data_IF_979802148915
#
_entry.id   IF_979802148915
#
_cell.length_a   1.000
_cell.length_b   1.000
_cell.length_c   1.000
_cell.angle_alpha   90.00
_cell.angle_beta   90.00
_cell.angle_gamma   90.00
#
_symmetry.space_group_name_H-M   'P 1'
#
loop_
_entity.id
_entity.type
_entity.pdbx_description
1 polymer ?
#
# COMPACT_ATOMS: atom_id res chain seq x y z
N UNK A 1 -26.61 -4.98 26.13
CA UNK A 1 -25.74 -6.54 26.27
C UNK A 1 -26.36 -7.12 25.16
N UNK A 2 -25.92 -7.32 23.99
CA UNK A 2 -26.58 -8.04 23.04
C UNK A 2 -25.47 -9.42 22.91
N UNK A 3 -26.71 -11.06 23.09
CA UNK A 3 -26.01 -11.76 22.74
C UNK A 3 -25.37 -12.21 21.94
N UNK A 4 -23.86 -12.34 22.22
CA UNK A 4 -23.28 -12.91 20.92
C UNK A 4 -23.34 -14.26 20.52
N UNK A 5 -24.08 -14.85 19.82
CA UNK A 5 -24.65 -16.15 19.53
C UNK A 5 -23.63 -16.33 18.49
N UNK A 6 -23.11 -17.55 18.93
CA UNK A 6 -21.42 -17.93 18.19
C UNK A 6 -20.15 -17.31 18.02
N UNK A 7 -19.37 -18.11 19.47
CA UNK A 7 -18.04 -17.31 19.52
C UNK A 7 -17.42 -18.21 17.46
N UNK A 8 -17.11 -17.24 16.67
CA UNK A 8 -16.04 -17.76 16.05
C UNK A 8 -14.93 -18.06 16.15
N UNK A 9 -14.34 -19.34 15.75
CA UNK A 9 -13.16 -20.10 15.99
C UNK A 9 -12.11 -19.39 15.88
N UNK A 10 -10.85 -18.95 16.93
CA UNK A 10 -9.99 -18.41 16.31
C UNK A 10 -8.57 -19.11 14.80
N UNK A 11 -9.34 -19.42 14.45
CA UNK A 11 -8.80 -20.59 13.05
C UNK A 11 -9.63 -20.10 12.16
N UNK A 12 -10.77 -19.86 11.95
CA UNK A 12 -11.46 -19.34 11.20
C UNK A 12 -11.41 -17.47 10.48
N UNK A 13 -11.05 -16.50 12.07
CA UNK A 13 -11.05 -15.38 12.03
C UNK A 13 -9.64 -15.47 11.55
N UNK A 14 -8.70 -16.07 11.43
CA UNK A 14 -7.00 -16.04 11.08
C UNK A 14 -7.25 -16.81 9.49
N UNK A 15 -7.85 -17.36 9.46
CA UNK A 15 -7.93 -18.27 7.82
C UNK A 15 -8.71 -16.59 6.65
N UNK A 16 -9.99 -16.47 6.98
CA UNK A 16 -10.54 -15.18 6.53
C UNK A 16 -9.57 -13.91 6.38
N UNK A 17 -9.25 -13.68 7.77
CA UNK A 17 -8.14 -12.39 7.54
C UNK A 17 -6.87 -12.85 6.22
N UNK A 18 -6.16 -14.04 6.37
CA UNK A 18 -5.11 -14.25 5.64
C UNK A 18 -5.62 -14.28 4.39
N UNK A 19 -6.92 -14.72 3.92
CA UNK A 19 -7.28 -14.87 2.72
C UNK A 19 -7.63 -13.40 2.09
N UNK A 20 -8.20 -12.69 2.70
CA UNK A 20 -9.03 -11.52 2.21
C UNK A 20 -7.82 -10.50 2.43
N UNK A 21 -6.10 -10.32 2.83
CA UNK A 21 -5.20 -9.88 2.72
C UNK A 21 -4.73 -10.19 1.44
N UNK A 22 -4.76 -11.57 1.15
CA UNK A 22 -3.75 -11.91 0.01
C UNK A 22 -4.53 -11.65 -1.01
N UNK A 23 -6.13 -11.70 -1.47
CA UNK A 23 -7.24 -11.06 -2.23
C UNK A 23 -6.79 -10.11 -2.84
N UNK A 24 -6.91 -8.67 -1.64
CA UNK A 24 -6.39 -7.29 -1.45
C UNK A 24 -4.77 -7.48 -2.46
N UNK A 25 -4.19 -8.08 -1.57
CA UNK A 25 -2.61 -7.44 -2.79
C UNK A 25 -2.58 -8.23 -3.80
N UNK A 26 -3.08 -9.77 -4.08
CA UNK A 26 -3.18 -10.08 -5.35
C UNK A 26 -3.68 -9.42 -6.26
N UNK A 27 -4.95 -8.94 -6.03
CA UNK A 27 -5.75 -8.16 -7.04
C UNK A 27 -4.96 -7.05 -7.77
N UNK A 28 -4.12 -6.15 -7.57
CA UNK A 28 -3.54 -5.65 -8.22
C UNK A 28 -2.48 -6.14 -9.06
N UNK A 29 -1.70 -7.16 -8.72
CA UNK A 29 -0.97 -7.69 -9.85
C UNK A 29 -1.90 -8.76 -11.17
N UNK A 30 -3.12 -8.91 -10.55
CA UNK A 30 -4.19 -9.76 -11.69
C UNK A 30 -4.42 -8.63 -12.44
N UNK A 31 -5.24 -7.40 -11.73
CA UNK A 31 -5.53 -6.18 -12.63
C UNK A 31 -4.86 -6.17 -13.77
N UNK A 32 -3.45 -5.54 -13.10
CA UNK A 32 -2.34 -5.76 -13.87
C UNK A 32 -2.09 -6.56 -15.28
N UNK A 33 -2.25 -7.67 -14.66
CA UNK A 33 -2.24 -8.83 -15.65
C UNK A 33 -3.49 -9.11 -17.23
N UNK A 34 -4.43 -8.85 -16.42
CA UNK A 34 -5.88 -8.71 -16.88
C UNK A 34 -5.34 -7.20 -18.03
N UNK A 35 -5.18 -6.43 -17.64
CA UNK A 35 -5.11 -4.74 -18.37
C UNK A 35 -3.95 -5.64 -19.75
N UNK A 36 -2.60 -5.62 -19.27
CA UNK A 36 -1.32 -5.32 -20.09
C UNK A 36 -2.03 -6.83 -21.37
N UNK A 37 -2.97 -8.03 -20.91
CA UNK A 37 -2.79 -8.82 -22.02
C UNK A 37 -4.09 -8.72 -22.40
N UNK A 38 -5.24 -7.80 -22.24
CA UNK A 38 -6.60 -7.64 -23.18
C UNK A 38 -6.52 -6.11 -23.44
N UNK A 39 -5.42 -5.22 -23.48
CA UNK A 39 -5.06 -3.67 -23.94
C UNK A 39 -4.15 -3.60 -24.71
N UNK A 40 -4.29 -2.49 -25.52
CA UNK A 40 -2.85 -1.99 -26.16
C UNK A 40 -2.42 -1.64 -24.86
N UNK A 41 -0.83 -1.69 -25.46
CA UNK A 41 0.80 -0.74 -24.86
C UNK A 41 0.05 0.27 -23.93
N UNK A 42 -0.38 1.34 -25.21
CA UNK A 42 -0.34 2.89 -24.90
C UNK A 42 -1.76 2.30 -23.07
N UNK A 43 -2.76 1.93 -23.43
CA UNK A 43 -3.78 2.07 -22.73
C UNK A 43 -3.00 1.07 -21.51
N UNK A 44 -2.39 0.00 -21.30
CA UNK A 44 -1.88 -0.51 -20.44
C UNK A 44 -0.82 0.78 -19.32
N UNK A 45 -0.52 1.23 -20.26
CA UNK A 45 0.36 2.18 -19.77
C UNK A 45 0.00 3.77 -18.83
N UNK A 46 -1.31 3.86 -19.32
CA UNK A 46 -2.16 4.33 -19.15
C UNK A 46 -3.04 4.24 -17.50
N UNK A 47 -3.32 2.74 -17.81
CA UNK A 47 -3.65 2.07 -16.45
C UNK A 47 -2.42 1.94 -15.47
N UNK A 48 -1.22 2.26 -15.94
CA UNK A 48 -0.09 1.87 -14.76
C UNK A 48 0.17 3.13 -14.36
N UNK A 49 -0.49 4.19 -15.53
CA UNK A 49 -0.42 5.36 -14.74
C UNK A 49 -1.16 5.89 -13.38
N UNK A 50 -2.87 5.69 -13.85
CA UNK A 50 -3.54 5.71 -12.62
C UNK A 50 -3.17 4.89 -11.63
N UNK A 51 -3.03 3.84 -11.51
CA UNK A 51 -2.53 2.98 -10.27
C UNK A 51 -1.35 3.55 -9.70
N UNK A 52 -0.64 4.94 -10.20
CA UNK A 52 0.39 5.22 -9.54
C UNK A 52 -0.16 6.54 -9.01
N UNK A 53 -0.53 7.50 -9.76
CA UNK A 53 -1.74 8.14 -8.87
C UNK A 53 -2.76 8.03 -8.32
N UNK A 54 -3.47 7.07 -7.92
CA UNK A 54 -4.46 6.51 -7.05
C UNK A 54 -3.93 5.96 -5.63
N UNK A 55 -2.17 5.46 -5.93
CA UNK A 55 -1.64 4.84 -5.18
C UNK A 55 -0.86 6.18 -3.63
N UNK A 56 -0.97 6.96 -4.41
CA UNK A 56 -0.59 8.00 -3.25
C UNK A 56 -1.92 8.77 -3.22
N UNK A 57 -2.80 8.89 -3.83
CA UNK A 57 -4.41 9.51 -3.37
C UNK A 57 -4.93 8.89 -2.69
N UNK A 58 -5.26 7.72 -2.51
CA UNK A 58 -5.20 6.65 -1.50
C UNK A 58 -5.18 6.73 -0.05
N UNK A 59 -4.14 7.12 0.12
CA UNK A 59 -3.25 7.21 1.12
C UNK A 59 -4.05 8.37 1.98
N UNK A 60 -4.37 9.58 0.91
CA UNK A 60 -5.06 10.54 1.79
C UNK A 60 -6.32 10.18 2.16
N UNK A 61 -7.31 9.36 1.46
CA UNK A 61 -8.49 8.67 1.72
C UNK A 61 -8.09 8.00 3.21
N UNK A 62 -7.51 6.71 3.48
CA UNK A 62 -7.33 6.29 4.07
C UNK A 62 -6.54 6.75 5.59
N UNK A 63 -6.01 7.92 5.52
CA UNK A 63 -5.68 8.98 6.74
C UNK A 63 -5.12 8.05 7.80
N UNK A 64 -4.75 6.59 8.07
CA UNK A 64 -4.16 5.60 8.92
C UNK A 64 -5.16 5.96 9.68
N UNK A 65 -6.93 6.03 9.64
CA UNK A 65 -7.31 6.32 10.43
C UNK A 65 -8.02 4.37 10.95
N UNK A 66 -7.98 3.39 10.36
CA UNK A 66 -8.21 2.32 10.58
C UNK A 66 -7.24 2.22 11.52
N UNK A 67 -5.59 2.09 11.53
CA UNK A 67 -4.46 1.91 12.24
C UNK A 67 -5.50 2.54 13.52
N UNK A 68 -5.66 3.71 13.39
CA UNK A 68 -5.72 4.50 15.16
C UNK A 68 -7.25 4.19 15.62
N UNK A 69 -8.27 3.55 14.68
CA UNK A 69 -9.10 2.84 15.23
C UNK A 69 -9.02 1.62 16.07
N UNK A 70 -8.54 0.10 14.88
CA UNK A 70 -8.11 -0.80 15.69
C UNK A 70 -7.17 -1.21 16.62
N UNK A 71 -6.73 0.36 17.41
CA UNK A 71 -6.06 0.21 18.88
C UNK A 71 -6.56 0.80 19.62
N UNK A 72 -8.04 1.98 19.42
CA UNK A 72 -9.14 2.19 20.35
C UNK A 72 -9.95 1.18 21.24
N UNK A 73 -8.99 0.52 21.42
CA UNK A 73 -9.72 -0.80 22.49
C UNK A 73 -10.55 -0.22 23.58
N UNK A 74 -10.58 1.00 23.94
CA UNK A 74 -11.16 1.47 24.99
C UNK A 74 -12.26 2.39 24.57
N UNK A 75 -12.70 1.96 23.20
CA UNK A 75 -13.75 2.58 22.27
C UNK A 75 -14.10 4.09 23.07
N UNK A 76 -12.96 4.66 23.08
CA UNK A 76 -12.72 6.59 23.40
C UNK A 76 -13.97 7.54 22.40
N UNK A 77 -13.47 6.96 21.17
CA UNK A 77 -14.62 7.51 19.99
C UNK A 77 -15.61 6.89 19.68
N UNK A 78 -16.79 7.48 19.46
CA UNK A 78 -17.85 6.96 18.74
C UNK A 78 -17.45 6.68 17.27
N UNK A 79 -17.78 5.32 16.75
CA UNK A 79 -17.94 5.07 15.37
C UNK A 79 -18.50 6.09 14.38
N UNK A 80 -19.86 6.44 14.60
CA UNK A 80 -20.06 8.34 13.83
C UNK A 80 -18.44 9.18 14.14
N UNK A 81 -18.02 9.36 14.95
CA UNK A 81 -16.52 10.57 14.96
C UNK A 81 -15.60 9.73 13.68
N UNK A 82 -15.38 8.48 13.76
CA UNK A 82 -14.62 7.54 12.58
C UNK A 82 -15.28 7.86 11.15
N UNK A 83 -16.79 7.81 11.19
CA UNK A 83 -16.96 7.78 9.77
C UNK A 83 -16.83 9.16 9.34
N UNK A 84 -17.08 10.36 10.21
CA UNK A 84 -16.80 11.88 10.28
C UNK A 84 -15.41 12.07 9.48
N UNK A 85 -14.40 11.73 10.52
CA UNK A 85 -13.02 11.51 9.91
C UNK A 85 -12.58 11.02 8.39
N UNK A 86 -13.31 9.79 8.34
CA UNK A 86 -13.49 9.32 7.22
C UNK A 86 -13.96 10.17 5.82
N UNK A 87 -14.88 10.56 5.97
CA UNK A 87 -15.34 11.83 5.14
C UNK A 87 -14.59 12.98 4.87
N UNK A 88 -14.03 13.43 5.87
CA UNK A 88 -12.90 14.74 6.00
C UNK A 88 -11.73 13.54 4.66
N UNK A 89 -11.55 12.84 5.20
CA UNK A 89 -10.10 12.34 4.60
C UNK A 89 -10.38 11.80 3.28
N UNK A 90 -11.21 11.42 2.94
CA UNK A 90 -11.82 11.14 1.68
C UNK A 90 -12.44 12.35 0.71
N UNK A 91 -12.85 12.86 1.29
CA UNK A 91 -13.26 14.71 0.72
C UNK A 91 -11.35 15.53 0.42
N UNK A 92 -10.84 15.39 1.60
CA UNK A 92 -9.32 15.64 0.91
C UNK A 92 -8.99 14.97 -0.13
N UNK A 93 -8.98 13.67 -0.22
CA UNK A 93 -8.67 13.01 -1.65
C UNK A 93 -8.71 13.44 -2.73
N UNK A 94 -10.02 13.41 -2.71
CA UNK A 94 -11.05 13.65 -4.16
C UNK A 94 -10.55 15.24 -4.27
N UNK A 95 -10.43 16.69 -3.74
CA UNK A 95 -10.42 17.94 -3.92
C UNK A 95 -8.54 18.14 -3.95
N UNK A 96 -7.48 17.18 -3.51
CA UNK A 96 -6.60 16.99 -3.99
C UNK A 96 -5.82 16.43 -5.44
N UNK A 97 -7.09 15.60 -5.67
CA UNK A 97 -7.07 15.11 -7.40
C UNK A 97 -6.58 15.82 -8.24
N UNK A 98 -7.13 16.85 -8.92
CA UNK A 98 -7.13 17.66 -9.84
C UNK A 98 -5.77 18.68 -9.27
N UNK A 99 -5.57 19.28 -8.18
CA UNK A 99 -4.24 19.93 -8.06
C UNK A 99 -2.84 18.84 -8.34
N UNK A 100 -3.34 18.15 -8.13
CA UNK A 100 -1.85 16.91 -7.82
C UNK A 100 -1.50 16.23 -9.34
N UNK A 101 -3.03 16.35 -10.09
CA UNK A 101 -2.89 16.22 -11.75
C UNK A 101 -1.83 17.36 -12.65
N UNK A 102 -2.17 18.59 -11.94
CA UNK A 102 -1.85 19.71 -12.23
C UNK A 102 -0.19 19.62 -11.76
N UNK A 103 0.25 19.49 -10.74
CA UNK A 103 1.45 19.54 -10.65
C UNK A 103 2.54 17.92 -10.86
N UNK A 104 1.72 17.48 -11.64
CA UNK A 104 2.57 16.24 -12.17
C UNK A 104 2.60 16.81 -13.28
N UNK A 105 1.80 17.59 -13.93
CA UNK A 105 1.98 18.45 -15.86
C UNK A 105 1.26 16.82 -16.48
N UNK A 106 0.24 16.42 -15.69
CA UNK A 106 -1.19 15.86 -16.77
C UNK A 106 -1.02 16.06 -17.66
N UNK A 107 -1.78 15.49 -18.82
CA UNK A 107 -1.87 15.62 -20.22
C UNK A 107 -3.30 15.86 -20.31
N UNK A 108 -4.24 17.07 -20.20
CA UNK A 108 -5.94 16.71 -20.05
C UNK A 108 -6.58 17.09 -21.48
N UNK A 109 -5.69 16.68 -22.61
CA UNK A 109 -6.39 17.14 -24.07
C UNK A 109 -6.62 15.42 -24.01
N UNK A 110 -5.96 13.97 -23.36
CA UNK A 110 -6.37 12.96 -23.90
C UNK A 110 -7.51 12.84 -22.61
N UNK A 111 -8.34 12.84 -22.87
CA UNK A 111 -10.34 12.46 -21.77
C UNK A 111 -9.85 11.11 -21.82
N UNK A 112 -9.66 10.46 -22.28
CA UNK A 112 -9.50 8.77 -22.04
C UNK A 112 -8.34 8.40 -21.08
N UNK A 113 -7.52 9.18 -21.18
CA UNK A 113 -6.26 8.96 -20.02
C UNK A 113 -7.01 9.66 -18.88
N UNK A 114 -7.54 10.62 -18.98
CA UNK A 114 -8.33 11.29 -17.28
C UNK A 114 -9.38 10.30 -16.69
N UNK A 115 -10.54 9.81 -18.03
CA UNK A 115 -11.19 9.26 -17.14
C UNK A 115 -10.74 7.77 -16.60
N UNK A 116 -9.70 7.45 -17.18
CA UNK A 116 -9.13 6.00 -16.65
C UNK A 116 -8.77 6.30 -15.04
N UNK A 117 -7.72 7.98 -15.03
CA UNK A 117 -7.50 8.26 -13.69
C UNK A 117 -8.56 8.52 -13.06
N UNK A 118 -9.30 8.93 -13.13
CA UNK A 118 -10.59 9.71 -12.06
C UNK A 118 -11.39 8.14 -11.67
N UNK A 119 -11.63 7.71 -12.77
CA UNK A 119 -12.39 6.02 -12.14
C UNK A 119 -11.39 4.96 -11.76
N UNK A 120 -10.24 5.28 -11.59
CA UNK A 120 -9.49 4.17 -11.26
C UNK A 120 -9.33 4.92 -9.48
N UNK A 121 -9.21 6.37 -9.14
CA UNK A 121 -8.78 7.29 -8.40
C UNK A 121 -10.76 6.76 -7.80
N UNK A 122 -11.70 6.58 -8.35
CA UNK A 122 -12.95 6.30 -7.11
C UNK A 122 -12.70 5.11 -7.43
N UNK A 123 -12.82 3.98 -7.74
CA UNK A 123 -11.92 2.75 -7.10
C UNK A 123 -11.53 2.34 -5.84
N UNK A 124 -10.50 3.11 -5.44
CA UNK A 124 -9.42 3.37 -4.45
C UNK A 124 -10.44 4.21 -3.91
N UNK A 125 -11.14 4.83 -3.69
CA UNK A 125 -12.10 5.75 -2.59
C UNK A 125 -13.38 4.38 -1.87
N UNK A 126 -13.42 3.86 -3.02
CA UNK A 126 -14.15 3.21 -2.17
C UNK A 126 -13.51 1.60 -1.26
N UNK A 127 -12.29 1.62 -1.72
CA UNK A 127 -11.71 0.69 -0.61
C UNK A 127 -11.25 1.85 0.61
N UNK A 128 -11.42 3.06 0.34
CA UNK A 128 -11.03 3.68 1.55
C UNK A 128 -12.39 3.73 2.75
N UNK A 129 -13.27 3.85 2.07
CA UNK A 129 -14.84 3.65 2.86
C UNK A 129 -14.90 2.17 3.10
N UNK A 130 -14.78 1.10 2.80
CA UNK A 130 -14.40 0.19 3.49
C UNK A 130 -13.74 -0.29 4.95
N UNK A 131 -12.62 0.15 4.32
CA UNK A 131 -11.61 0.16 5.16
C UNK A 131 -12.29 0.81 7.00
N UNK A 132 -13.07 1.57 6.91
CA UNK A 132 -13.50 2.23 7.84
C UNK A 132 -14.37 1.15 8.62
N UNK A 133 -14.95 0.49 8.11
CA UNK A 133 -16.07 -0.77 8.41
C UNK A 133 -15.08 -1.88 8.73
N UNK A 134 -14.24 -2.33 7.80
CA UNK A 134 -12.82 -3.17 8.52
C UNK A 134 -12.07 -2.65 9.82
N UNK A 135 -12.30 -1.34 10.11
CA UNK A 135 -11.83 -0.40 11.43
C UNK A 135 -12.85 -1.11 12.66
N UNK A 136 -13.89 -0.85 12.25
CA UNK A 136 -14.92 -1.39 12.94
C UNK A 136 -15.13 -2.94 13.63
N UNK A 137 -14.85 -3.94 12.76
CA UNK A 137 -14.76 -4.86 12.56
C UNK A 137 -13.61 -5.31 13.54
N UNK A 138 -11.87 -5.09 13.39
CA UNK A 138 -10.95 -5.02 14.03
C UNK A 138 -10.86 -4.62 15.52
N UNK A 139 -11.64 -3.44 15.68
CA UNK A 139 -12.02 -2.99 17.00
C UNK A 139 -12.83 -4.39 17.96
N UNK A 140 -13.77 -5.05 17.47
CA UNK A 140 -14.63 -5.76 18.06
C UNK A 140 -14.13 -7.40 17.85
N UNK A 141 -12.68 -7.47 17.05
CA UNK A 141 -11.90 -8.70 17.10
C UNK A 141 -12.87 -9.57 16.02
N UNK A 142 -13.50 -9.29 15.10
CA UNK A 142 -14.50 -9.69 14.26
C UNK A 142 -13.78 -9.64 12.93
N UNK A 143 -12.37 -9.83 12.32
CA UNK A 143 -11.61 -9.89 11.69
C UNK A 143 -12.34 -10.75 10.63
N UNK A 144 -12.96 -12.05 10.87
CA UNK A 144 -13.46 -12.54 9.91
C UNK A 144 -14.15 -12.71 8.92
N UNK A 145 -14.94 -11.39 9.39
CA UNK A 145 -16.26 -10.26 8.97
C UNK A 145 -14.98 -9.31 7.53
N UNK A 146 -14.65 -8.43 7.95
CA UNK A 146 -13.68 -8.15 7.46
C UNK A 146 -12.85 -8.80 5.96
N UNK A 147 -11.80 -10.11 6.63
CA UNK A 147 -11.67 -10.91 5.79
C UNK A 147 -12.69 -11.47 4.61
N UNK A 148 -13.50 -12.09 4.86
CA UNK A 148 -14.85 -11.93 3.80
C UNK A 148 -15.64 -11.10 3.33
N UNK A 149 -15.41 -9.89 3.57
CA UNK A 149 -15.15 -8.63 2.74
C UNK A 149 -14.63 -8.58 1.79
N UNK A 150 -13.43 -8.58 2.60
CA UNK A 150 -12.37 -8.39 1.11
C UNK A 150 -11.93 -9.45 0.27
N UNK A 151 -12.31 -10.68 0.70
CA UNK A 151 -12.63 -12.02 0.10
C UNK A 151 -13.17 -11.81 -1.25
N UNK A 152 -14.72 -11.80 -1.36
CA UNK A 152 -15.72 -11.23 -1.75
C UNK A 152 -15.64 -10.32 -2.50
N UNK A 153 -15.45 -9.25 -2.63
CA UNK A 153 -14.79 -7.85 -3.06
C UNK A 153 -14.17 -7.68 -4.47
N UNK A 154 -12.95 -8.09 -3.88
CA UNK A 154 -11.95 -8.38 -4.62
C UNK A 154 -11.67 -9.46 -5.32
N UNK A 155 -12.32 -10.94 -5.46
CA UNK A 155 -13.01 -11.84 -6.16
C UNK A 155 -13.54 -11.36 -7.45
N UNK A 156 -14.89 -10.66 -6.67
CA UNK A 156 -15.99 -10.13 -7.97
C UNK A 156 -14.97 -9.05 -8.55
N UNK A 157 -14.30 -8.05 -8.12
CA UNK A 157 -13.96 -7.39 -9.12
C UNK A 157 -12.99 -7.81 -10.08
N UNK A 158 -11.96 -8.71 -9.91
CA UNK A 158 -11.02 -9.32 -10.76
C UNK A 158 -12.11 -9.73 -12.07
N UNK A 159 -12.61 -10.67 -11.98
CA UNK A 159 -13.88 -11.38 -12.36
C UNK A 159 -14.80 -10.06 -13.16
N UNK A 160 -15.31 -9.29 -12.64
CA UNK A 160 -15.74 -8.06 -13.42
C UNK A 160 -14.87 -7.32 -14.38
N UNK A 161 -13.90 -6.94 -14.11
CA UNK A 161 -12.77 -6.70 -14.72
C UNK A 161 -12.09 -7.50 -15.81
N UNK A 162 -12.01 -8.75 -15.56
CA UNK A 162 -11.90 -9.67 -16.84
C UNK A 162 -12.88 -9.62 -17.54
N UNK A 163 -14.33 -10.17 -17.33
CA UNK A 163 -15.33 -9.93 -18.33
C UNK A 163 -15.54 -8.70 -19.01
N UNK A 164 -15.74 -7.62 -18.24
CA UNK A 164 -16.61 -6.44 -19.11
C UNK A 164 -15.08 -5.95 -19.96
N UNK A 165 -13.75 -5.80 -19.69
CA UNK A 165 -12.82 -5.74 -20.72
C UNK A 165 -12.91 -6.91 -22.46
N UNK A 166 -13.32 -7.74 -21.86
CA UNK A 166 -12.66 -8.88 -22.90
C UNK A 166 -14.52 -8.79 -23.59
N UNK A 167 -15.36 -8.07 -23.09
CA UNK A 167 -16.92 -8.00 -23.77
C UNK A 167 -17.43 -6.49 -24.29
N UNK A 168 -16.55 -5.81 -23.31
CA UNK A 168 -16.69 -4.20 -23.91
C UNK A 168 -15.78 -3.69 -24.68
N UNK A 169 -14.32 -4.48 -24.55
CA UNK A 169 -13.29 -3.85 -25.32
C UNK A 169 -12.44 -2.58 -24.44
N UNK A 170 -13.20 -1.82 -23.79
CA UNK A 170 -13.16 -0.28 -23.19
C UNK A 170 -12.33 -0.29 -22.14
N UNK A 171 -11.55 -0.12 -21.73
CA UNK A 171 -10.94 0.20 -20.26
C UNK A 171 -11.71 0.96 -18.95
N UNK A 172 -11.97 2.20 -19.95
CA UNK A 172 -12.58 2.73 -19.29
C UNK A 172 -14.19 2.62 -18.65
N UNK A 173 -14.87 2.20 -19.91
CA UNK A 173 -16.11 1.51 -19.10
C UNK A 173 -16.30 0.18 -18.10
N UNK A 174 -15.00 -0.91 -18.64
CA UNK A 174 -14.75 -2.01 -17.21
C UNK A 174 -14.12 -1.04 -16.20
N UNK A 175 -13.74 -0.14 -16.20
CA UNK A 175 -13.44 0.69 -14.49
C UNK A 175 -14.61 1.49 -14.07
N UNK A 176 -15.17 1.89 -15.10
CA UNK A 176 -16.77 2.64 -14.63
C UNK A 176 -17.53 1.06 -13.68
N UNK A 177 -17.98 -0.09 -14.73
CA UNK A 177 -18.31 -0.63 -13.81
C UNK A 177 -17.85 -1.41 -12.49
N UNK A 178 -16.59 -1.68 -12.40
CA UNK A 178 -15.62 -1.83 -11.73
C UNK A 178 -16.10 -0.80 -9.90
N UNK A 179 -15.71 0.45 -10.47
CA UNK A 179 -16.21 1.56 -9.55
C UNK A 179 -17.73 0.91 -9.27
N UNK A 180 -18.48 1.30 -9.39
CA UNK A 180 -20.03 0.94 -9.61
C UNK A 180 -20.30 -0.14 -8.58
N UNK A 181 -19.70 -1.16 -9.02
CA UNK A 181 -19.34 -2.89 -8.47
C UNK A 181 -19.20 -2.34 -6.50
N UNK A 182 -18.03 -1.89 -6.81
CA UNK A 182 -16.94 -1.51 -5.14
C UNK A 182 -18.35 -0.44 -4.17
N UNK A 183 -18.42 0.01 -5.11
CA UNK A 183 -19.10 1.44 -4.18
C UNK A 183 -20.51 0.91 -3.74
N UNK A 184 -21.65 -0.21 -4.58
CA UNK A 184 -22.88 -0.54 -4.24
C UNK A 184 -22.14 -1.83 -3.22
N UNK A 185 -21.31 -2.47 -3.62
CA UNK A 185 -21.19 -3.45 -2.46
C UNK A 185 -21.07 -3.31 -1.00
N UNK A 186 -20.20 -1.92 -1.20
CA UNK A 186 -19.63 -1.28 0.41
C UNK A 186 -20.87 -0.94 1.43
N UNK A 187 -21.92 -0.56 0.47
CA UNK A 187 -23.59 0.02 0.71
C UNK A 187 -24.52 -1.41 1.22
N UNK A 188 -24.12 -2.37 0.11
CA UNK A 188 -25.41 -3.42 0.31
C UNK A 188 -24.93 -4.41 1.45
N UNK A 189 -22.90 -4.36 1.57
CA UNK A 189 -22.27 -5.90 2.45
C UNK A 189 -21.95 -5.25 3.84
N UNK A 190 -20.58 -4.01 3.64
CA UNK A 190 -20.03 -3.53 4.96
C UNK A 190 -20.59 -2.46 5.89
N UNK A 191 -21.29 -2.00 5.46
CA UNK A 191 -22.57 -0.56 6.22
C UNK A 191 -23.68 -1.88 7.03
N UNK A 192 -24.79 -2.25 6.06
CA UNK A 192 -25.45 -3.22 7.21
C UNK A 192 -24.98 -4.36 8.16
N UNK A 193 -23.64 -4.40 8.02
CA UNK A 193 -22.66 -5.37 9.23
C UNK A 193 -22.26 -4.79 9.50
N UNK A 194 -22.00 -3.52 9.54
CA UNK A 194 -21.52 -2.20 11.12
C UNK A 194 -22.93 -2.12 11.53
N UNK A 195 -23.71 -2.19 11.58
CA UNK A 195 -25.32 -1.80 11.85
C UNK A 195 -25.19 -2.50 13.23
N UNK A 196 -24.67 -3.97 13.41
CA UNK A 196 -24.69 -4.83 13.88
C UNK A 196 -24.01 -4.88 15.05
N UNK A 197 -22.82 -4.06 15.18
CA UNK A 197 -21.66 -3.54 16.45
C UNK A 197 -21.65 -2.20 16.92
N UNK A 198 -22.30 -0.72 16.30
CA UNK A 198 -22.40 0.51 16.37
C UNK A 198 -23.55 1.14 15.60
N UNK A 199 -24.21 1.66 15.85
CA UNK A 199 -25.63 2.50 15.67
C UNK A 199 -24.66 3.38 15.21
N UNK A 200 -25.02 4.43 13.85
CA UNK A 200 -24.62 5.34 13.45
C UNK A 200 -25.91 6.52 13.78
N UNK A 201 -25.39 7.24 14.66
CA UNK A 201 -26.44 8.77 15.13
C UNK A 201 -25.94 9.76 14.97
N UNK A 202 -26.36 10.49 13.79
CA UNK A 202 -26.16 12.02 13.43
C UNK A 202 -27.74 12.90 14.44
N UNK A 203 -27.58 12.83 15.96
CA UNK A 203 -28.01 13.88 16.59
C UNK A 203 -28.05 14.73 17.02
N UNK A 204 -28.16 15.92 16.46
CA UNK A 204 -28.02 17.99 16.21
C UNK A 204 -27.14 18.01 17.42
N UNK A 205 -27.70 17.71 18.91
CA UNK A 205 -27.17 17.77 20.61
C UNK A 205 -25.88 17.48 20.20
N UNK A 206 -25.43 16.18 19.43
CA UNK A 206 -24.09 15.42 19.72
C UNK A 206 -23.28 15.40 18.34
N UNK A 207 -23.86 16.20 17.63
CA UNK A 207 -22.97 15.90 15.90
C UNK A 207 -21.34 17.06 15.96
N UNK A 208 -21.65 18.23 17.03
CA UNK A 208 -20.88 19.39 17.00
C UNK A 208 -19.63 18.46 18.04
N UNK A 209 -19.99 17.48 18.60
CA UNK A 209 -18.88 17.25 19.65
C UNK A 209 -18.13 15.86 18.94
N UNK A 210 -18.83 15.14 18.32
CA UNK A 210 -18.43 13.84 17.10
C UNK A 210 -17.34 14.59 16.09
N UNK A 211 -17.54 15.81 15.17
CA UNK A 211 -17.01 16.32 14.42
C UNK A 211 -15.79 17.04 15.25
N UNK A 212 -15.96 17.84 16.76
CA UNK A 212 -14.76 17.75 17.46
C UNK A 212 -13.47 16.59 17.36
N UNK A 213 -14.37 15.01 18.03
CA UNK A 213 -13.74 14.08 18.02
C UNK A 213 -13.20 13.69 16.66
N UNK A 214 -13.53 13.53 15.60
CA UNK A 214 -13.13 13.61 14.05
C UNK A 214 -12.01 14.13 13.86
N UNK A 215 -11.74 15.36 14.41
CA UNK A 215 -10.37 16.42 14.06
C UNK A 215 -9.20 15.54 15.06
N UNK A 216 -10.09 15.58 16.41
CA UNK A 216 -8.75 14.88 17.09
C UNK A 216 -8.32 13.43 16.59
N UNK A 217 -9.34 12.71 16.00
CA UNK A 217 -9.22 11.32 15.42
C UNK A 217 -7.71 11.85 14.61
N UNK A 218 -8.23 12.29 13.56
CA UNK A 218 -7.29 13.35 12.48
C UNK A 218 -5.92 13.65 13.07
N UNK A 219 -6.07 14.30 14.12
CA UNK A 219 -4.71 15.01 14.44
C UNK A 219 -3.76 13.57 15.19
N UNK A 220 -4.56 12.58 15.55
CA UNK A 220 -4.06 11.97 16.45
C UNK A 220 -3.23 10.49 15.08
N UNK A 221 -3.94 10.74 13.88
CA UNK A 221 -3.30 9.71 12.88
C UNK A 221 -2.03 10.61 12.00
N UNK A 222 -2.41 11.87 12.37
CA UNK A 222 -1.19 12.25 11.20
C UNK A 222 0.47 11.85 11.41
N UNK A 223 0.89 11.38 12.38
CA UNK A 223 2.50 11.24 12.46
C UNK A 223 2.68 9.51 11.82
N UNK A 224 1.41 8.84 11.67
CA UNK A 224 1.12 7.79 10.98
C UNK A 224 1.42 8.13 9.55
N UNK A 225 0.13 8.86 9.16
CA UNK A 225 -0.26 9.43 7.59
C UNK A 225 1.28 10.35 6.94
N UNK A 226 2.02 10.80 7.50
CA UNK A 226 3.29 11.57 6.73
C UNK A 226 4.29 10.39 6.64
N UNK A 227 4.30 9.17 7.29
CA UNK A 227 5.46 7.87 7.07
C UNK A 227 4.67 7.65 6.14
N UNK A 228 3.03 7.01 6.38
CA UNK A 228 2.67 6.61 4.92
C UNK A 228 2.66 7.17 3.60
N UNK A 229 2.34 8.36 3.94
CA UNK A 229 2.46 9.05 2.74
C UNK A 229 3.60 9.44 1.58
N UNK A 230 4.57 9.85 2.90
CA UNK A 230 6.10 10.09 1.46
C UNK A 230 6.66 8.24 1.17
N UNK A 231 5.95 7.39 1.75
CA UNK A 231 6.35 6.19 1.03
C UNK A 231 5.79 5.46 0.15
N UNK A 232 4.33 5.80 0.00
CA UNK A 232 3.87 6.08 -1.14
C UNK A 232 4.53 6.92 -2.07
N UNK A 233 4.36 8.14 -2.03
CA UNK A 233 4.97 8.55 -3.03
C UNK A 233 6.42 8.29 -3.75
N UNK A 234 7.27 7.90 -2.80
CA UNK A 234 8.39 7.17 -3.28
C UNK A 234 8.22 5.94 -4.39
N UNK A 235 7.18 5.13 -3.59
CA UNK A 235 6.78 4.00 -4.41
C UNK A 235 6.03 4.26 -5.75
N UNK A 236 5.99 5.68 -6.00
CA UNK A 236 4.82 5.92 -7.08
C UNK A 236 5.82 6.87 -7.73
N UNK A 237 6.60 7.32 -7.58
CA UNK A 237 7.37 8.63 -8.41
C UNK A 237 8.17 7.64 -9.56
N UNK A 238 8.87 6.65 -9.53
CA UNK A 238 9.26 6.56 -10.67
C UNK A 238 8.19 6.24 -11.97
N UNK A 239 6.78 5.97 -11.66
CA UNK A 239 6.11 5.75 -12.56
C UNK A 239 5.79 6.53 -12.93
N UNK A 240 5.75 8.30 -12.09
CA UNK A 240 4.65 9.42 -12.66
C UNK A 240 6.10 9.54 -13.56
N UNK A 241 8.01 9.85 -13.57
CA UNK A 241 8.88 10.31 -14.15
C UNK A 241 8.88 9.17 -15.32
N UNK A 242 8.00 8.23 -15.21
CA UNK A 242 8.26 7.86 -16.90
C UNK A 242 7.25 7.97 -17.88
N UNK A 243 6.21 8.25 -17.07
CA UNK A 243 4.90 8.78 -17.96
C UNK A 243 5.01 9.95 -18.34
N UNK A 244 5.79 11.03 -17.72
CA UNK A 244 6.41 12.34 -18.12
C UNK A 244 7.58 12.12 -19.60
N UNK A 245 8.54 11.21 -19.51
CA UNK A 245 9.49 10.83 -20.38
C UNK A 245 8.77 10.32 -21.37
N UNK A 246 7.29 9.43 -21.47
CA UNK A 246 7.06 9.05 -22.30
C UNK A 246 6.35 9.95 -23.61
N UNK A 247 5.42 11.22 -22.58
CA UNK A 247 5.20 12.70 -23.18
C UNK A 247 5.85 13.53 -23.44
N UNK A 248 7.30 12.87 -23.16
CA UNK A 248 8.62 14.20 -23.85
C UNK A 248 8.92 12.87 -25.37
N UNK A 249 8.63 12.11 -25.70
CA UNK A 249 9.04 11.52 -27.08
C UNK A 249 10.26 10.57 -26.22
N UNK A 250 10.88 10.62 -25.00
CA UNK A 250 12.21 9.96 -24.87
C UNK A 250 11.83 8.56 -24.36
N UNK A 251 10.81 8.04 -24.32
CA UNK A 251 10.74 6.46 -23.97
C UNK A 251 9.41 6.03 -24.81
N UNK A 252 9.74 4.92 -24.95
CA UNK A 252 7.94 4.25 -25.99
C UNK A 252 7.23 3.89 -25.28
N UNK A 253 6.15 3.67 -25.87
CA UNK A 253 4.76 3.32 -25.39
C UNK A 253 5.29 1.91 -25.22
N UNK A 254 4.30 1.21 -23.93
CA UNK A 254 4.38 0.36 -23.13
C UNK A 254 5.62 0.11 -21.95
N UNK A 255 6.20 1.13 -21.83
CA UNK A 255 7.28 0.73 -20.84
C UNK A 255 6.63 1.00 -19.63
N UNK A 256 5.80 2.22 -19.14
CA UNK A 256 5.22 2.70 -18.16
C UNK A 256 4.66 1.43 -17.34
N UNK A 257 4.20 0.69 -18.38
CA UNK A 257 3.83 -1.04 -17.28
C UNK A 257 4.44 -1.98 -18.08
N UNK A 258 5.77 -1.77 -18.07
CA UNK A 258 6.88 -2.79 -18.31
C UNK A 258 6.96 -2.58 -16.76
N UNK A 259 7.61 -1.34 -16.36
CA UNK A 259 8.03 -0.56 -15.25
C UNK A 259 6.91 -1.62 -14.35
N UNK A 260 5.77 -1.23 -14.26
CA UNK A 260 4.92 -1.43 -13.23
C UNK A 260 5.02 -2.99 -13.07
N UNK A 261 5.05 -3.84 -13.82
CA UNK A 261 5.48 -5.12 -13.80
C UNK A 261 6.16 -5.77 -12.93
N UNK A 262 7.71 -4.98 -13.69
CA UNK A 262 9.18 -5.42 -12.84
C UNK A 262 9.40 -4.78 -11.50
N UNK A 263 8.11 -4.12 -11.28
CA UNK A 263 8.13 -3.51 -9.44
C UNK A 263 7.15 -4.29 -9.16
N UNK A 264 6.21 -5.15 -9.46
CA UNK A 264 5.55 -5.81 -8.72
C UNK A 264 5.78 -6.99 -7.11
N UNK A 265 7.09 -7.76 -8.27
CA UNK A 265 7.90 -8.32 -6.80
C UNK A 265 8.25 -7.94 -5.96
N UNK A 266 8.58 -6.29 -5.83
CA UNK A 266 9.18 -5.73 -4.48
C UNK A 266 7.90 -5.79 -3.70
N UNK A 267 6.73 -5.84 -4.39
CA UNK A 267 5.06 -5.04 -3.40
C UNK A 267 5.34 -6.78 -2.92
N UNK A 268 4.90 -8.17 -3.19
CA UNK A 268 5.53 -9.59 -2.58
C UNK A 268 6.49 -9.20 -1.97
N UNK A 269 7.94 -9.00 -1.58
CA UNK A 269 8.51 -8.52 -0.57
C UNK A 269 8.27 -7.78 0.73
N UNK A 270 7.25 -7.38 0.70
CA UNK A 270 6.40 -6.75 2.26
C UNK A 270 5.54 -7.64 2.17
N UNK A 271 5.26 -8.59 1.87
CA UNK A 271 4.33 -10.04 2.26
C UNK A 271 4.95 -10.57 3.11
N UNK A 272 6.51 -10.95 3.00
CA UNK A 272 7.37 -12.04 3.41
C UNK A 272 7.63 -11.23 4.81
N UNK A 273 7.32 -10.29 5.32
CA UNK A 273 7.69 -9.75 6.53
C UNK A 273 6.57 -9.78 7.23
N UNK A 274 5.38 -10.25 7.11
CA UNK A 274 3.96 -11.20 7.59
C UNK A 274 4.54 -12.71 8.16
N UNK A 275 5.53 -13.22 7.24
CA UNK A 275 5.76 -14.53 7.78
C UNK A 275 6.66 -14.38 9.19
N UNK A 276 7.35 -13.08 9.49
CA UNK A 276 8.70 -12.31 10.26
C UNK A 276 7.82 -11.47 11.40
N UNK A 277 6.64 -11.48 11.32
CA UNK A 277 5.79 -11.27 12.47
C UNK A 277 5.52 -11.81 13.81
N UNK A 278 5.93 -13.19 14.07
CA UNK A 278 6.04 -14.18 15.06
C UNK A 278 7.73 -13.36 15.50
N UNK A 279 8.22 -13.32 15.04
CA UNK A 279 10.05 -13.06 15.53
C UNK A 279 9.81 -11.63 15.85
N UNK A 280 9.20 -10.66 15.77
CA UNK A 280 9.05 -9.18 15.88
C UNK A 280 8.77 -9.75 17.27
N UNK A 281 7.56 -10.11 17.54
CA UNK A 281 6.95 -10.64 18.75
C UNK A 281 7.63 -10.90 20.23
N UNK A 282 8.30 -12.25 18.91
CA UNK A 282 9.32 -12.50 20.02
C UNK A 282 10.34 -11.77 20.76
N UNK A 283 10.82 -11.06 19.67
CA UNK A 283 11.80 -9.33 20.14
C UNK A 283 11.40 -8.75 21.10
N UNK A 284 9.73 -8.05 20.97
CA UNK A 284 9.44 -7.46 22.14
C UNK A 284 9.56 -8.29 23.93
N UNK A 285 9.19 -9.82 23.49
CA UNK A 285 9.44 -10.37 24.92
C UNK A 285 10.24 -10.81 25.67
N UNK A 286 11.23 -10.59 24.39
CA UNK A 286 12.87 -10.39 25.07
C UNK A 286 13.04 -9.55 25.48
N UNK A 287 12.68 -8.33 24.80
CA UNK A 287 13.58 -6.94 25.08
C UNK A 287 12.60 -6.46 26.59
N UNK A 288 11.44 -6.73 26.71
CA UNK A 288 10.26 -6.46 28.19
C UNK A 288 11.27 -7.38 29.32
N UNK A 289 11.95 -8.89 28.61
CA UNK A 289 12.30 -9.39 30.20
C UNK A 289 14.00 -9.46 30.22
N UNK A 290 14.62 -8.21 29.81
CA UNK A 290 15.91 -7.60 29.47
C UNK A 290 17.00 -8.99 28.85
N UNK A 291 16.53 -9.88 28.45
CA UNK A 291 16.74 -10.90 27.63
C UNK A 291 17.77 -10.03 26.70
N UNK A 292 18.67 -9.28 26.79
CA UNK A 292 19.62 -8.80 25.67
C UNK A 292 20.36 -9.40 24.72
N UNK A 293 21.27 -10.44 25.43
CA UNK A 293 21.85 -11.25 24.35
C UNK A 293 21.08 -12.25 23.12
N UNK A 294 19.80 -12.53 23.67
CA UNK A 294 19.18 -13.55 22.83
C UNK A 294 18.23 -12.59 21.87
N UNK A 295 18.02 -11.46 22.26
CA UNK A 295 17.26 -10.14 20.86
C UNK A 295 18.39 -9.85 20.33
N UNK A 296 19.83 -9.71 20.55
CA UNK A 296 20.43 -9.37 19.71
C UNK A 296 21.06 -10.25 19.01
N UNK A 297 21.38 -11.92 19.32
CA UNK A 297 20.74 -12.83 18.62
C UNK A 297 19.83 -13.12 17.69
N UNK A 298 18.78 -12.89 18.14
CA UNK A 298 17.35 -12.94 17.20
C UNK A 298 17.97 -12.05 16.19
N UNK A 299 17.98 -10.66 16.42
CA UNK A 299 17.81 -9.62 15.43
C UNK A 299 19.19 -9.88 14.39
N UNK A 300 20.26 -10.51 14.73
CA UNK A 300 21.74 -10.50 13.58
C UNK A 300 20.84 -12.12 13.22
N UNK A 301 19.69 -13.04 13.22
CA UNK A 301 19.28 -14.22 12.98
C UNK A 301 18.28 -13.80 12.00
N UNK A 302 17.68 -12.58 11.84
CA UNK A 302 16.84 -12.35 11.01
C UNK A 302 17.60 -11.55 9.86
N UNK A 303 18.50 -10.87 9.72
CA UNK A 303 19.21 -10.04 9.75
C UNK A 303 19.83 -11.01 8.72
N UNK A 304 20.54 -12.25 9.34
CA UNK A 304 20.91 -12.91 8.39
C UNK A 304 19.79 -13.93 7.23
N UNK A 305 18.71 -14.27 7.76
CA UNK A 305 17.38 -14.80 6.90
C UNK A 305 17.24 -14.05 5.90
N UNK A 306 17.26 -12.49 5.98
CA UNK A 306 16.77 -11.50 5.05
C UNK A 306 17.34 -10.68 4.07
N UNK A 307 19.22 -10.99 4.11
CA UNK A 307 20.29 -10.63 3.34
C UNK A 307 20.01 -12.32 2.66
N UNK A 308 20.30 -13.43 3.20
CA UNK A 308 20.85 -14.62 2.55
C UNK A 308 19.52 -15.07 1.68
N UNK A 309 18.38 -14.95 2.29
CA UNK A 309 17.12 -15.32 0.93
C UNK A 309 17.10 -14.23 0.18
N UNK A 310 17.31 -12.69 0.68
CA UNK A 310 17.39 -12.05 -0.75
C UNK A 310 18.20 -12.16 -1.22
N UNK A 311 19.63 -12.43 -1.42
CA UNK A 311 20.29 -12.95 -1.99
C UNK A 311 20.01 -14.14 -3.20
N UNK A 312 19.77 -15.33 -2.75
CA UNK A 312 18.52 -15.81 -3.58
C UNK A 312 18.15 -15.45 -4.36
N UNK A 313 16.97 -14.94 -3.96
CA UNK A 313 15.87 -14.37 -4.83
C UNK A 313 16.06 -13.58 -5.53
N UNK A 314 17.24 -12.31 -5.47
CA UNK A 314 17.96 -11.82 -6.46
C UNK A 314 18.51 -12.18 -7.42
N UNK A 315 19.27 -13.28 -7.23
CA UNK A 315 19.94 -14.68 -8.31
C UNK A 315 18.82 -14.97 -9.23
N UNK A 316 18.09 -15.37 -8.53
CA UNK A 316 16.57 -16.25 -9.29
C UNK A 316 15.87 -15.15 -9.95
N UNK A 317 16.00 -13.74 -9.63
CA UNK A 317 14.96 -12.61 -10.81
C UNK A 317 15.88 -12.28 -11.80
N UNK A 318 17.30 -12.35 -11.72
CA UNK A 318 18.28 -12.30 -13.14
C UNK A 318 18.23 -13.65 -13.83
N UNK A 319 17.78 -14.32 -13.00
CA UNK A 319 17.86 -15.83 -14.28
C UNK A 319 17.20 -16.21 -14.68
N UNK A 320 15.49 -15.97 -14.18
CA UNK A 320 14.51 -16.56 -14.69
C UNK A 320 13.30 -15.63 -14.31
N UNK A 321 13.54 -14.38 -13.67
CA UNK A 321 12.33 -13.49 -13.66
C UNK A 321 11.53 -12.84 -14.40
N UNK A 322 12.93 -12.10 -15.66
CA UNK A 322 11.66 -11.64 -16.95
C UNK A 322 11.13 -12.81 -17.61
N UNK A 323 12.06 -13.99 -17.86
CA UNK A 323 10.69 -15.19 -18.48
C UNK A 323 9.67 -14.82 -17.92
N UNK A 324 9.67 -15.91 -16.70
CA UNK A 324 8.71 -15.71 -15.51
C UNK A 324 7.46 -14.31 -16.03
N UNK A 325 7.77 -13.19 -15.63
CA UNK A 325 7.08 -12.39 -15.73
C UNK A 325 6.29 -12.23 -17.08
N UNK A 326 7.23 -11.94 -17.97
CA UNK A 326 6.62 -12.58 -20.07
C UNK A 326 5.77 -13.37 -19.97
N UNK A 327 6.03 -14.60 -19.67
CA UNK A 327 4.63 -15.61 -19.58
C UNK A 327 3.54 -15.28 -18.71
N UNK A 328 3.51 -14.46 -17.52
CA UNK A 328 2.74 -14.32 -16.72
C UNK A 328 1.50 -12.86 -16.96
N UNK A 329 2.74 -12.11 -18.04
CA UNK A 329 1.71 -10.61 -18.09
C UNK A 329 1.63 -10.60 -19.56
N UNK A 330 2.11 -11.26 -20.35
CA UNK A 330 1.94 -11.85 -21.62
C UNK A 330 3.09 -10.50 -22.58
N UNK A 331 3.85 -10.04 -22.03
CA UNK A 331 4.55 -9.27 -22.76
C UNK A 331 6.00 -9.41 -22.83
N UNK A 332 6.79 -8.76 -23.10
CA UNK A 332 8.31 -9.28 -23.43
C UNK A 332 8.71 -8.31 -22.54
N UNK A 333 9.80 -9.11 -21.92
CA UNK A 333 10.84 -8.55 -20.20
C UNK A 333 11.94 -8.65 -20.92
N UNK A 334 12.74 -9.48 -22.38
CA UNK A 334 13.87 -10.00 -22.27
C UNK A 334 15.22 -8.99 -21.60
N UNK A 335 14.94 -7.88 -22.08
CA UNK A 335 15.75 -7.25 -22.26
C UNK A 335 16.12 -6.02 -20.75
N UNK A 336 15.17 -6.59 -19.93
CA UNK A 336 14.87 -5.52 -18.67
C UNK A 336 15.63 -6.54 -17.22
N UNK A 337 16.30 -7.82 -17.18
CA UNK A 337 16.68 -8.32 -16.48
C UNK A 337 17.30 -7.42 -15.29
N UNK A 338 18.36 -6.53 -15.46
CA UNK A 338 18.90 -5.72 -14.81
C UNK A 338 18.17 -5.14 -14.28
N UNK A 339 16.74 -4.50 -14.68
CA UNK A 339 15.78 -3.62 -13.86
C UNK A 339 15.00 -4.43 -12.75
N UNK A 340 14.89 -5.29 -13.29
CA UNK A 340 14.23 -6.68 -12.02
C UNK A 340 15.28 -6.61 -11.34
N UNK A 341 16.14 -7.12 -11.88
CA UNK A 341 17.32 -7.31 -10.28
C UNK A 341 17.07 -6.97 -9.55
N UNK A 342 17.46 -5.52 -9.65
CA UNK A 342 17.85 -3.59 -8.76
C UNK A 342 16.59 -3.36 -7.93
N UNK A 343 15.95 -3.68 -9.06
CA UNK A 343 14.18 -3.67 -8.50
C UNK A 343 13.79 -4.67 -6.69
N UNK A 344 14.16 -6.11 -7.24
CA UNK A 344 14.37 -7.24 -6.02
C UNK A 344 15.12 -6.88 -4.98
N UNK A 345 16.41 -6.19 -5.48
CA UNK A 345 17.49 -6.11 -4.41
C UNK A 345 16.94 -4.92 -3.85
N UNK A 346 16.25 -3.84 -4.44
CA UNK A 346 15.86 -2.70 -3.55
C UNK A 346 14.95 -3.46 -2.64
N UNK A 347 13.61 -4.05 -2.43
CA UNK A 347 12.50 -4.47 -2.25
C UNK A 347 13.24 -5.47 -0.86
N UNK A 348 14.55 -5.84 -0.81
CA UNK A 348 15.10 -6.41 -0.06
C UNK A 348 15.82 -5.33 1.04
N UNK A 349 16.20 -4.39 0.68
CA UNK A 349 16.75 -3.33 1.26
C UNK A 349 15.46 -2.50 2.35
N UNK A 350 14.79 -2.17 1.45
CA UNK A 350 13.08 -1.95 2.22
C UNK A 350 12.86 -2.90 3.42
N UNK A 351 12.89 -4.09 2.97
CA UNK A 351 12.55 -5.04 3.99
C UNK A 351 13.84 -5.36 5.34
N UNK A 352 14.65 -4.53 4.85
CA UNK A 352 15.37 -4.76 6.18
C UNK A 352 15.28 -3.44 6.74
N UNK A 353 14.84 -1.94 6.67
CA UNK A 353 14.43 -1.37 7.00
C UNK A 353 13.39 -0.86 7.62
N UNK A 354 11.87 -1.74 6.92
CA UNK A 354 11.03 -2.08 7.93
C UNK A 354 10.85 -3.31 9.24
N UNK A 355 12.06 -3.83 9.07
CA UNK A 355 12.24 -4.44 10.38
C UNK A 355 12.84 -3.77 11.16
N UNK A 356 13.91 -3.64 11.07
CA UNK A 356 14.81 -1.90 11.87
C UNK A 356 13.83 -1.20 12.36
N UNK A 357 12.58 -0.95 11.60
CA UNK A 357 11.44 0.11 12.07
C UNK A 357 10.73 -0.37 13.06
N UNK A 358 10.01 -1.75 13.01
CA UNK A 358 9.48 -2.37 14.03
C UNK A 358 10.15 -2.76 15.19
N UNK A 359 11.50 -2.82 15.33
CA UNK A 359 12.27 -2.33 16.45
C UNK A 359 12.86 -1.69 17.19
N UNK A 360 12.46 -0.38 16.44
CA UNK A 360 12.58 0.88 16.52
C UNK A 360 10.55 1.33 17.57
N UNK A 361 9.80 0.58 17.05
CA UNK A 361 8.77 0.75 17.85
C UNK A 361 8.37 -0.03 18.83
N UNK A 362 9.38 -1.07 18.86
CA UNK A 362 9.20 -1.98 19.97
C UNK A 362 10.38 -0.85 21.59
N UNK A 363 11.23 -0.53 21.03
CA UNK A 363 11.77 0.73 21.86
C UNK A 363 11.11 1.86 22.06
N UNK A 364 9.95 2.26 21.30
CA UNK A 364 9.13 3.45 21.05
C UNK A 364 9.72 4.83 20.76
N UNK A 365 10.86 4.48 19.79
CA UNK A 365 11.16 5.31 19.10
C UNK A 365 11.47 5.52 17.68
N UNK A 366 10.03 5.02 17.30
CA UNK A 366 9.87 4.99 15.53
C UNK A 366 10.03 6.34 15.13
N UNK A 367 9.50 7.74 15.66
CA UNK A 367 9.40 8.62 15.54
C UNK A 367 11.28 9.30 14.97
N UNK A 368 11.78 8.93 15.13
CA UNK A 368 13.23 8.97 14.81
C UNK A 368 13.49 8.79 13.31
N UNK A 369 12.47 8.06 12.81
CA UNK A 369 12.20 7.57 11.27
C UNK A 369 11.75 8.81 10.57
N UNK A 370 11.38 9.74 11.09
CA UNK A 370 10.35 10.70 10.27
C UNK A 370 11.81 11.44 9.31
N UNK A 371 13.16 11.55 9.78
CA UNK A 371 14.22 12.50 9.48
C UNK A 371 14.40 11.31 8.11
N UNK A 372 14.83 9.93 8.68
CA UNK A 372 14.79 9.01 7.32
C UNK A 372 13.84 9.29 6.30
N UNK A 373 12.85 8.94 6.37
CA UNK A 373 11.23 9.37 5.59
C UNK A 373 11.74 10.51 4.71
N UNK A 374 11.92 11.78 5.55
CA UNK A 374 12.03 13.05 4.66
C UNK A 374 13.43 12.90 3.81
N UNK A 375 14.43 12.71 4.16
CA UNK A 375 15.50 12.34 3.52
C UNK A 375 15.36 11.40 2.09
N UNK A 376 14.57 10.42 2.35
CA UNK A 376 14.37 9.38 1.19
C UNK A 376 13.01 10.43 0.51
N UNK A 377 12.62 11.38 0.35
CA UNK A 377 11.42 11.74 0.03
C UNK A 377 12.23 12.88 -1.00
N UNK A 378 13.17 13.79 -0.05
CA UNK A 378 13.82 14.91 -1.00
C UNK A 378 14.64 13.73 -1.96
N UNK A 379 15.32 12.93 -1.64
CA UNK A 379 16.46 12.45 -2.63
C UNK A 379 15.37 11.87 -3.80
N UNK A 380 14.47 11.06 -3.61
CA UNK A 380 13.44 10.62 -4.65
C UNK A 380 12.82 11.56 -5.95
N UNK A 381 12.80 12.75 -5.41
CA UNK A 381 11.73 14.20 -6.12
C UNK A 381 13.39 14.52 -7.16
N UNK A 382 14.44 14.32 -5.93
CA UNK A 382 15.86 15.37 -6.79
C UNK A 382 16.67 14.24 -7.79
N UNK A 383 16.30 12.80 -8.21
CA UNK A 383 16.81 12.08 -8.92
C UNK A 383 16.13 11.41 -9.36
N UNK A 384 14.59 10.98 -9.38
CA UNK A 384 14.07 10.11 -10.05
C UNK A 384 14.10 10.53 -11.49
N UNK A 385 13.14 11.58 -11.97
CA UNK A 385 13.62 12.48 -13.37
C UNK A 385 14.22 13.27 -13.97
N UNK A 386 15.62 12.78 -13.51
CA UNK A 386 17.14 12.90 -14.09
C UNK A 386 17.60 11.58 -14.35
N UNK A 387 17.30 10.37 -13.60
CA UNK A 387 17.68 9.43 -13.78
C UNK A 387 16.95 8.64 -15.14
N UNK A 388 15.26 8.83 -15.07
CA UNK A 388 14.61 8.45 -15.73
C UNK A 388 14.64 8.67 -17.06
N UNK A 389 15.56 10.07 -17.21
CA UNK A 389 15.67 10.83 -18.76
C UNK A 389 16.77 10.61 -19.56
N UNK A 390 17.69 9.49 -18.47
CA UNK A 390 19.36 9.58 -18.82
C UNK A 390 19.06 8.15 -19.28
N UNK A 391 18.36 7.17 -18.49
CA UNK A 391 18.59 5.37 -18.43
C UNK A 391 17.26 5.41 -18.46
N UNK A 392 16.18 5.25 -18.59
CA UNK A 392 14.75 4.88 -18.93
C UNK A 392 14.49 4.28 -17.77
N UNK A 393 13.81 2.80 -17.87
CA UNK A 393 13.56 2.27 -16.36
C UNK A 393 15.14 1.72 -16.03
N UNK A 394 15.80 1.52 -16.57
CA UNK A 394 17.15 1.32 -15.84
C UNK A 394 17.40 2.63 -14.66
N UNK A 395 17.16 3.59 -15.25
CA UNK A 395 17.22 4.81 -14.51
C UNK A 395 16.28 5.06 -13.44
N UNK A 396 15.12 4.36 -13.70
CA UNK A 396 13.85 4.01 -12.70
C UNK A 396 14.42 3.63 -11.20
N UNK A 397 15.26 2.25 -11.53
CA UNK A 397 15.55 1.09 -11.11
C UNK A 397 16.55 1.73 -10.31
N UNK A 398 17.42 2.75 -10.67
CA UNK A 398 18.64 3.19 -9.67
C UNK A 398 18.29 3.94 -8.46
N UNK A 399 17.39 5.14 -9.31
CA UNK A 399 16.71 6.05 -8.51
C UNK A 399 15.80 5.33 -7.23
N UNK A 400 15.47 4.04 -7.68
CA UNK A 400 14.69 3.53 -6.31
C UNK A 400 15.61 3.14 -5.87
N UNK A 401 17.27 2.18 -5.93
CA UNK A 401 17.93 1.82 -5.31
C UNK A 401 18.48 2.71 -4.37
N UNK A 402 18.93 3.97 -4.84
CA UNK A 402 19.30 5.08 -3.82
C UNK A 402 18.80 5.13 -2.72
N UNK A 403 17.10 5.42 -3.25
CA UNK A 403 16.38 5.86 -2.03
C UNK A 403 16.12 4.50 -0.77
N UNK A 404 16.31 3.39 -1.41
CA UNK A 404 16.19 2.41 -0.45
C UNK A 404 17.53 2.36 0.32
N UNK A 405 18.18 2.40 -0.15
CA UNK A 405 19.84 2.23 0.34
C UNK A 405 19.74 2.96 1.88
N UNK A 406 19.50 4.67 1.20
CA UNK A 406 19.49 5.57 2.55
C UNK A 406 18.19 5.44 3.47
N UNK A 407 16.69 4.56 3.05
CA UNK A 407 16.57 3.84 4.23
C UNK A 407 16.82 2.68 5.15
N UNK A 408 17.44 1.58 4.38
CA UNK A 408 18.35 0.71 5.01
C UNK A 408 19.13 1.06 6.25
N UNK A 409 19.95 1.78 5.51
CA UNK A 409 21.40 2.86 6.40
C UNK A 409 20.47 3.69 7.17
N UNK A 410 20.36 4.51 7.13
CA UNK A 410 19.41 5.30 8.26
C UNK A 410 18.86 4.62 9.20
N UNK A 411 17.86 3.94 8.66
CA UNK A 411 17.20 2.81 9.96
C UNK A 411 18.54 1.82 10.42
N UNK A 412 19.49 1.80 10.48
CA UNK A 412 20.60 0.62 10.86
C UNK A 412 21.33 1.45 11.81
N UNK A 413 20.99 2.98 11.24
CA UNK A 413 22.13 3.87 11.96
C UNK A 413 21.22 4.56 13.00
N UNK A 414 20.09 4.76 13.11
CA UNK A 414 19.15 5.15 14.24
C UNK A 414 18.99 4.12 15.34
N UNK A 415 18.67 2.46 14.84
CA UNK A 415 18.59 1.52 15.63
C UNK A 415 20.08 1.59 16.25
N UNK A 416 21.17 1.51 15.89
CA UNK A 416 22.80 1.55 16.68
C UNK A 416 22.77 2.15 17.87
N UNK A 417 21.97 3.35 17.77
CA UNK A 417 22.30 4.64 18.07
C UNK A 417 21.22 4.96 19.37
N UNK A 418 20.45 4.31 19.06
CA UNK A 418 19.28 3.89 20.03
C UNK A 418 19.46 3.16 20.46
N UNK A 419 19.71 1.38 20.36
CA UNK A 419 20.51 0.61 21.16
C UNK A 419 21.69 0.80 22.15
N UNK A 420 22.25 1.27 21.70
CA UNK A 420 23.51 2.06 22.38
C UNK A 420 23.07 2.97 23.63
N UNK A 421 21.96 3.94 23.54
CA UNK A 421 21.11 4.67 24.40
C UNK A 421 20.59 3.86 25.60
N UNK A 422 19.52 2.89 24.88
CA UNK A 422 18.72 2.35 25.73
C UNK A 422 20.10 1.18 26.40
N UNK A 423 20.53 0.65 26.30
CA UNK A 423 21.38 -0.14 26.42
C UNK A 423 22.79 0.10 27.75
N UNK A 424 22.27 1.34 28.30
CA UNK A 424 23.00 2.20 28.95
C UNK A 424 21.82 2.75 30.27
N UNK A 425 20.66 2.22 30.54
CA UNK A 425 19.59 2.26 31.05
C UNK A 425 19.07 1.03 32.04
#
# INVERSE_FOLDING_TARGET
MIKMKNKVSAKEIYFWNLLGNLMFAGSSAIFMMIVSRLSSAKMADVFSLAYGIAGILVVLGLFQVRTYQGTDVTFKHSFTSYMIARVFSITLMLITLFPYLFLVHFDFSDTSKLAVVVLYVLFRMCEAISDLFQGLFQQHERLDIAGKSMTIRYGASIFILLISLVVLKSLEVSLLILFLFNFVFVWIYDFPKSLSFDKVSFDKSTIRLQVKDAFLILKGCIPLFISGFLLAYIFNEPKIAIDKAIQLGKLAEGLQRNYNILFMPVFFMSLFILILRPLTTSLAIQWQRKEFAKFDRTVKQIGIYLLGGGAILTMLAFLIGTPVLSIVFGVDLAGDALTLTILVFSGILYSVGIVLGDILTIFRMQRKLILVYLLMFIVSISITNPFVMSKGLLGASYSFLFVMLIYSIGSYLTYIKVRKWKGKL
#
